data_IF_206120703069
#
_entry.id   IF_206120703069
#
_cell.length_a   1.000
_cell.length_b   1.000
_cell.length_c   1.000
_cell.angle_alpha   90.00
_cell.angle_beta   90.00
_cell.angle_gamma   90.00
#
_symmetry.space_group_name_H-M   'P 1'
#
loop_
_entity.id
_entity.type
_entity.pdbx_description
1 polymer ?
#
# COMPACT_ATOMS: atom_id res chain seq x y z
N UNK A 1 21.48 3.87 -9.08
CA UNK A 1 20.30 3.68 -8.06
C UNK A 1 20.14 4.53 -6.82
N UNK A 2 19.43 4.95 -6.09
CA UNK A 2 19.25 5.60 -4.96
C UNK A 2 17.99 6.06 -4.52
N UNK A 3 17.76 5.61 -3.33
CA UNK A 3 16.91 5.81 -2.61
C UNK A 3 15.95 4.77 -1.59
N UNK A 4 16.27 3.22 -2.39
CA UNK A 4 15.61 2.42 -1.11
C UNK A 4 15.84 1.86 -0.15
N UNK A 5 15.91 2.19 0.89
CA UNK A 5 16.12 1.81 2.75
C UNK A 5 16.31 0.77 2.35
N UNK A 6 16.85 -0.26 3.19
CA UNK A 6 18.04 -1.58 3.42
C UNK A 6 16.59 -1.85 4.00
N UNK A 7 16.51 -3.31 3.05
CA UNK A 7 15.00 -4.22 3.33
C UNK A 7 15.83 -5.74 3.87
N UNK A 8 15.32 -6.03 5.11
CA UNK A 8 16.01 -7.24 4.83
C UNK A 8 15.19 -8.30 4.54
N UNK A 9 15.19 -9.69 4.48
CA UNK A 9 14.20 -10.54 4.19
C UNK A 9 14.86 -11.87 4.95
N UNK A 10 13.19 -12.35 6.24
CA UNK A 10 14.01 -12.73 6.87
C UNK A 10 12.91 -14.20 7.66
N UNK A 11 13.04 -15.46 7.75
CA UNK A 11 12.01 -16.10 8.03
C UNK A 11 11.83 -16.39 9.39
N UNK A 12 11.16 -15.63 10.51
CA UNK A 12 10.93 -16.18 11.91
C UNK A 12 10.95 -17.37 12.12
N UNK A 13 11.57 -17.98 13.15
CA UNK A 13 11.25 -19.17 14.06
C UNK A 13 9.85 -19.73 14.30
N UNK A 14 8.86 -19.41 13.45
CA UNK A 14 7.87 -19.79 13.89
C UNK A 14 7.57 -21.16 13.02
N UNK A 15 6.51 -22.42 13.55
CA UNK A 15 6.04 -23.11 12.93
C UNK A 15 4.29 -22.98 12.22
N UNK A 16 4.71 -22.93 11.44
CA UNK A 16 5.15 -22.73 10.31
C UNK A 16 5.81 -21.14 9.83
N UNK A 17 7.51 -21.27 9.23
CA UNK A 17 8.08 -20.20 9.03
C UNK A 17 7.48 -19.10 9.19
N UNK A 18 7.05 -17.91 9.27
CA UNK A 18 7.01 -16.95 8.77
C UNK A 18 7.65 -15.88 7.81
N UNK A 19 8.01 -16.05 6.94
CA UNK A 19 8.34 -15.13 6.22
C UNK A 19 7.89 -13.53 6.72
N UNK A 20 9.14 -12.54 6.80
CA UNK A 20 8.86 -11.07 7.24
C UNK A 20 9.79 -10.23 6.49
N UNK A 21 9.34 -8.67 6.12
CA UNK A 21 10.28 -8.09 5.88
C UNK A 21 10.59 -6.62 6.78
N UNK A 22 11.73 -6.67 7.21
CA UNK A 22 12.12 -5.79 8.19
C UNK A 22 12.72 -4.64 7.26
N UNK A 23 12.27 -2.85 7.54
CA UNK A 23 12.66 -2.09 6.83
C UNK A 23 12.99 -1.22 7.95
N UNK A 24 13.70 -0.49 7.57
CA UNK A 24 14.17 0.91 8.76
C UNK A 24 13.37 1.86 8.23
N UNK A 25 12.82 2.52 9.11
CA UNK A 25 12.65 4.23 8.78
C UNK A 25 13.19 4.82 7.98
N UNK A 26 12.68 5.66 7.51
CA UNK A 26 14.08 6.66 7.19
C UNK A 26 12.92 7.99 6.68
N UNK A 27 12.80 9.38 6.40
CA UNK A 27 12.30 10.56 6.31
C UNK A 27 12.51 10.30 4.88
N UNK A 28 11.36 10.78 4.13
CA UNK A 28 11.29 11.19 2.62
C UNK A 28 11.76 12.32 2.12
N UNK A 29 11.86 12.50 1.05
CA UNK A 29 12.39 14.20 0.61
C UNK A 29 13.83 15.12 1.34
N UNK A 30 13.27 15.74 1.35
CA UNK A 30 14.52 17.28 1.39
C UNK A 30 15.20 16.66 2.40
N UNK A 31 13.80 16.30 3.79
CA UNK A 31 14.43 16.03 5.29
C UNK A 31 15.36 14.58 5.19
N UNK A 32 14.96 13.95 4.50
CA UNK A 32 15.44 12.38 4.39
C UNK A 32 16.56 12.87 3.75
N UNK A 33 17.19 13.68 3.32
CA UNK A 33 18.76 14.15 3.23
C UNK A 33 19.67 14.43 3.92
N UNK A 34 19.05 15.25 4.87
CA UNK A 34 19.60 15.81 6.04
C UNK A 34 19.31 15.19 7.73
N UNK A 35 18.34 14.50 8.08
CA UNK A 35 18.14 13.66 8.82
C UNK A 35 18.23 12.09 9.30
N UNK A 36 18.19 11.80 7.75
CA UNK A 36 18.22 10.37 7.18
C UNK A 36 17.45 9.68 7.92
N UNK A 37 17.98 8.82 9.30
CA UNK A 37 17.05 7.98 9.79
C UNK A 37 16.86 8.13 11.39
N UNK A 38 17.46 9.25 11.86
CA UNK A 38 16.76 10.09 13.14
C UNK A 38 15.63 10.94 13.11
N UNK A 39 14.62 9.96 13.83
CA UNK A 39 13.34 10.54 14.46
C UNK A 39 13.42 11.58 15.83
N UNK A 40 12.47 12.66 15.76
CA UNK A 40 12.38 12.67 17.50
C UNK A 40 10.94 11.64 17.52
N UNK A 41 11.20 11.16 18.65
CA UNK A 41 10.18 10.85 19.65
C UNK A 41 8.55 11.22 19.89
N UNK A 42 7.68 11.06 19.80
CA UNK A 42 7.52 9.33 19.19
C UNK A 42 7.74 9.16 17.54
N UNK A 43 8.20 8.01 17.10
CA UNK A 43 8.81 7.87 15.49
C UNK A 43 7.34 7.56 14.73
N UNK A 44 7.30 7.23 13.57
CA UNK A 44 6.18 7.37 12.79
C UNK A 44 5.68 5.12 13.12
N UNK A 45 6.80 4.73 13.37
CA UNK A 45 6.73 2.95 13.50
C UNK A 45 5.20 2.54 14.75
N UNK A 46 5.28 3.22 15.67
CA UNK A 46 4.03 2.59 16.72
C UNK A 46 2.49 3.10 15.86
N UNK A 47 2.70 4.08 15.25
CA UNK A 47 1.07 4.49 14.14
C UNK A 47 0.90 4.12 13.22
N UNK A 48 2.03 3.35 12.51
CA UNK A 48 1.69 2.34 11.32
C UNK A 48 1.51 1.23 11.73
N UNK A 49 1.73 0.64 13.45
CA UNK A 49 1.46 -0.63 13.43
C UNK A 49 -0.13 -0.45 14.01
N UNK A 50 -0.18 0.80 14.65
CA UNK A 50 -1.65 1.34 15.01
C UNK A 50 -3.00 1.37 13.37
N UNK A 51 -2.30 1.47 12.86
CA UNK A 51 -2.83 2.02 11.30
C UNK A 51 -3.07 0.30 10.74
N UNK A 52 -2.16 -0.65 10.59
CA UNK A 52 -2.42 -1.91 10.31
C UNK A 52 -3.15 -2.24 10.84
N UNK A 53 -3.44 -2.23 12.30
CA UNK A 53 -3.95 -2.95 13.18
C UNK A 53 -5.49 -2.97 12.89
N UNK A 54 -6.17 -1.43 12.40
CA UNK A 54 -7.29 -0.28 12.27
C UNK A 54 -7.44 -1.49 10.86
N UNK A 55 -6.33 -1.43 9.96
CA UNK A 55 -7.09 -1.32 8.51
C UNK A 55 -7.19 -3.00 8.13
N UNK A 56 -6.59 -4.01 9.11
CA UNK A 56 -6.99 -5.33 9.61
C UNK A 56 -8.42 -5.49 10.09
N UNK A 57 -8.42 -5.36 11.33
CA UNK A 57 -9.85 -5.27 11.89
C UNK A 57 -10.95 -4.74 10.81
N UNK A 58 -11.05 -4.15 9.69
CA UNK A 58 -11.74 -3.54 8.97
C UNK A 58 -11.57 -4.84 7.40
N UNK A 59 -10.94 -5.57 7.57
CA UNK A 59 -11.07 -6.46 6.74
C UNK A 59 -9.87 -5.84 5.38
N UNK A 60 -9.18 -4.98 5.53
CA UNK A 60 -9.06 -4.33 4.30
C UNK A 60 -7.76 -5.04 3.82
N UNK A 61 -6.75 -5.86 3.16
CA UNK A 61 -5.75 -6.62 2.65
C UNK A 61 -4.46 -5.87 2.59
N UNK A 62 -3.76 -5.71 3.48
CA UNK A 62 -2.47 -5.02 3.83
C UNK A 62 -1.45 -6.16 4.15
N UNK A 63 -0.14 -5.78 3.94
CA UNK A 63 0.91 -6.05 4.44
C UNK A 63 0.96 -6.24 6.27
N UNK A 64 0.41 -7.54 7.11
CA UNK A 64 0.76 -7.11 8.15
C UNK A 64 1.81 -6.64 9.08
N UNK A 65 1.86 -5.67 9.34
CA UNK A 65 2.68 -5.30 10.37
C UNK A 65 2.70 -6.46 11.93
N UNK A 66 4.07 -6.68 11.96
CA UNK A 66 3.96 -7.67 13.00
C UNK A 66 4.61 -7.44 14.15
N UNK A 67 5.81 -6.69 14.36
CA UNK A 67 6.03 -5.88 15.00
C UNK A 67 7.17 -4.03 14.95
N UNK A 68 7.37 -3.28 15.82
CA UNK A 68 8.31 -2.67 15.40
C UNK A 68 9.14 -2.26 16.47
N UNK A 69 10.77 -1.69 16.39
CA UNK A 69 11.47 -1.90 17.09
C UNK A 69 11.86 0.07 17.00
N UNK A 70 12.34 0.08 17.84
CA UNK A 70 12.14 2.00 18.51
C UNK A 70 13.63 1.95 19.05
N UNK A 71 14.86 2.36 18.88
CA UNK A 71 16.37 2.81 19.75
C UNK A 71 16.39 3.86 19.74
N UNK A 72 16.86 4.34 20.81
CA UNK A 72 16.86 5.21 21.56
C UNK A 72 18.47 5.72 20.96
N UNK A 73 18.51 7.27 20.55
CA UNK A 73 20.38 7.46 20.05
C UNK A 73 20.55 8.69 20.94
N UNK A 74 20.38 9.59 21.18
CA UNK A 74 20.85 11.01 22.04
C UNK A 74 19.49 11.92 22.05
N UNK A 75 19.26 12.29 23.55
CA UNK A 75 18.33 13.22 23.73
C UNK A 75 17.35 12.63 23.57
N UNK A 76 15.91 13.46 22.99
CA UNK A 76 14.57 12.56 21.77
C UNK A 76 14.98 12.36 20.58
N UNK A 77 15.97 11.74 20.19
CA UNK A 77 16.14 11.21 18.51
C UNK A 77 16.29 9.70 18.95
N UNK A 78 15.59 9.13 18.43
CA UNK A 78 15.07 7.77 17.88
C UNK A 78 15.26 6.98 16.95
N UNK A 79 15.85 6.00 16.06
CA UNK A 79 15.57 5.31 14.82
C UNK A 79 14.79 4.02 15.37
N UNK A 80 13.83 3.97 14.46
CA UNK A 80 12.65 2.45 14.49
C UNK A 80 12.96 1.69 13.25
N UNK A 81 12.77 1.13 13.37
CA UNK A 81 12.51 -0.68 12.47
C UNK A 81 10.94 -1.27 12.62
N UNK A 82 10.33 -1.17 11.29
CA UNK A 82 9.07 -1.92 11.14
C UNK A 82 9.37 -3.76 10.81
N UNK A 83 8.53 -4.49 10.87
CA UNK A 83 8.74 -5.69 10.20
C UNK A 83 7.28 -6.22 9.93
N UNK A 84 7.01 -6.55 8.67
CA UNK A 84 5.66 -6.52 7.78
C UNK A 84 5.86 -8.19 7.58
N UNK A 85 4.99 -8.73 7.65
CA UNK A 85 4.73 -9.92 7.18
C UNK A 85 5.13 -9.88 5.34
N UNK A 86 5.76 -10.81 5.09
CA UNK A 86 5.90 -10.88 3.88
C UNK A 86 4.77 -11.34 2.84
N UNK A 87 4.33 -10.39 1.84
CA UNK A 87 3.34 -10.85 1.15
C UNK A 87 3.54 -12.02 0.24
N UNK A 88 2.39 -12.96 -0.30
CA UNK A 88 2.66 -13.95 -1.21
C UNK A 88 3.20 -13.48 -2.65
N UNK A 89 4.03 -13.97 -3.32
CA UNK A 89 4.08 -13.58 -4.76
C UNK A 89 3.50 -12.96 -5.72
N UNK A 90 3.52 -11.96 -6.30
CA UNK A 90 2.59 -10.92 -6.72
C UNK A 90 3.27 -9.96 -7.25
N UNK A 91 2.88 -9.35 -8.06
CA UNK A 91 3.38 -8.20 -8.94
C UNK A 91 2.62 -6.77 -8.46
N UNK A 92 3.15 -5.08 -8.47
CA UNK A 92 2.11 -4.07 -8.71
C UNK A 92 1.68 -4.22 -9.72
N UNK A 93 0.15 -3.22 -9.55
CA UNK A 93 -0.87 -3.37 -10.54
C UNK A 93 -0.24 -3.11 -11.97
N UNK A 94 0.45 -2.17 -12.01
CA UNK A 94 0.88 -1.65 -13.39
C UNK A 94 2.06 -3.17 -14.00
N UNK A 95 2.38 -3.93 -13.39
CA UNK A 95 3.58 -4.83 -13.62
C UNK A 95 2.62 -6.18 -13.56
N UNK A 96 1.29 -6.26 -13.09
CA UNK A 96 0.47 -7.11 -13.24
C UNK A 96 -0.55 -6.98 -14.66
N UNK A 97 -0.72 -5.95 -14.56
CA UNK A 97 -2.24 -5.76 -15.87
C UNK A 97 -1.04 -5.79 -17.44
N UNK A 98 0.18 -5.92 -17.40
CA UNK A 98 1.06 -5.78 -17.94
C UNK A 98 1.24 -6.61 -18.90
N UNK A 99 1.49 -8.12 -17.82
CA UNK A 99 1.36 -9.67 -17.73
C UNK A 99 -0.12 -10.33 -18.30
N UNK A 100 -1.35 -9.71 -18.10
CA UNK A 100 -2.36 -9.51 -18.46
C UNK A 100 -3.39 -9.28 -19.36
N UNK A 101 -4.09 -10.62 -19.90
CA UNK A 101 -5.25 -10.18 -21.27
C UNK A 101 -6.47 -9.86 -20.85
N UNK A 102 -7.34 -9.48 -21.91
CA UNK A 102 -8.40 -8.71 -21.27
C UNK A 102 -9.51 -9.50 -20.32
N UNK A 103 -9.67 -11.17 -19.88
CA UNK A 103 -10.17 -11.65 -18.73
C UNK A 103 -9.70 -11.25 -17.43
N UNK A 104 -7.95 -11.08 -17.38
CA UNK A 104 -7.20 -10.49 -16.88
C UNK A 104 -7.52 -9.24 -16.03
N UNK A 105 -7.54 -7.91 -17.22
CA UNK A 105 -7.91 -6.72 -16.66
C UNK A 105 -9.28 -6.49 -16.22
N UNK A 106 -10.13 -7.22 -16.45
CA UNK A 106 -11.31 -7.29 -15.62
C UNK A 106 -11.41 -7.80 -14.24
N UNK A 107 -10.71 -8.97 -14.06
CA UNK A 107 -10.43 -9.84 -12.57
C UNK A 107 -9.59 -8.48 -11.86
N UNK A 108 -8.59 -7.86 -12.34
CA UNK A 108 -7.77 -6.98 -12.21
C UNK A 108 -8.56 -5.97 -11.50
N UNK A 109 -9.47 -5.11 -12.23
CA UNK A 109 -10.54 -4.20 -11.95
C UNK A 109 -11.60 -4.00 -11.22
N UNK A 110 -11.67 -5.52 -11.12
CA UNK A 110 -13.04 -6.31 -9.86
C UNK A 110 -11.60 -6.06 -8.28
N UNK A 111 -10.71 -6.75 -8.43
CA UNK A 111 -10.24 -6.40 -7.22
C UNK A 111 -9.62 -5.22 -6.97
N UNK A 112 -9.14 -4.66 -7.80
CA UNK A 112 -9.44 -2.72 -7.07
C UNK A 112 -10.24 -2.18 -6.80
N UNK A 113 -11.64 -2.45 -7.33
CA UNK A 113 -12.87 -2.03 -6.91
C UNK A 113 -12.94 -2.84 -5.53
N UNK A 114 -12.88 -3.97 -5.70
CA UNK A 114 -13.28 -4.07 -3.80
C UNK A 114 -12.43 -3.90 -2.82
N UNK A 115 -10.75 -3.51 -2.94
CA UNK A 115 -9.92 -3.04 -2.27
C UNK A 115 -10.60 -1.33 -1.81
N UNK A 116 -10.90 -0.39 -3.02
CA UNK A 116 -11.57 0.87 -2.92
C UNK A 116 -13.13 1.25 -2.31
N UNK A 117 -13.82 0.13 -2.24
CA UNK A 117 -14.82 -0.15 -1.57
C UNK A 117 -14.52 -0.29 -0.16
N UNK A 118 -13.71 -1.27 0.40
CA UNK A 118 -13.33 -2.03 1.36
C UNK A 118 -13.14 -0.48 2.08
N UNK A 119 -12.12 0.63 1.58
CA UNK A 119 -11.50 1.45 1.90
C UNK A 119 -12.57 2.67 2.45
N UNK A 120 -13.71 2.75 1.62
CA UNK A 120 -14.72 3.66 1.68
C UNK A 120 -15.38 3.62 2.77
N UNK A 121 -15.53 1.97 2.88
CA UNK A 121 -16.18 1.23 4.12
C UNK A 121 -15.72 1.86 5.41
N UNK A 122 -14.19 1.39 5.52
CA UNK A 122 -13.42 1.87 6.70
C UNK A 122 -13.38 3.26 7.05
N UNK A 123 -13.68 3.96 6.27
CA UNK A 123 -13.16 5.94 6.04
C UNK A 123 -11.71 6.06 5.96
N UNK A 124 -11.37 5.29 5.39
CA UNK A 124 -10.06 5.08 5.45
C UNK A 124 -9.00 5.88 3.59
N UNK A 125 -8.81 7.04 3.87
CA UNK A 125 -8.20 7.88 2.97
C UNK A 125 -6.57 7.67 2.85
N UNK A 126 -5.95 7.26 1.88
CA UNK A 126 -4.35 6.98 1.27
C UNK A 126 -3.88 8.36 0.69
N UNK A 127 -3.31 9.21 1.18
CA UNK A 127 -2.81 10.28 0.54
C UNK A 127 -1.83 10.02 -0.69
N UNK A 128 -1.28 8.86 -0.63
CA UNK A 128 -0.17 8.45 -1.87
C UNK A 128 -1.04 7.27 -2.45
N UNK A 129 -2.35 6.89 -2.62
CA UNK A 129 -2.73 5.77 -3.34
C UNK A 129 -2.31 5.48 -5.15
N UNK A 130 -1.69 5.15 -5.46
CA UNK A 130 -1.04 5.38 -6.81
C UNK A 130 -1.07 3.82 -7.52
N UNK A 131 -0.75 3.60 -8.43
CA UNK A 131 -1.06 2.09 -9.04
C UNK A 131 0.13 1.22 -8.76
N UNK A 132 1.27 1.71 -8.09
CA UNK A 132 2.26 0.79 -7.85
C UNK A 132 2.22 0.57 -6.20
N UNK A 133 1.18 1.40 -5.25
CA UNK A 133 0.69 1.13 -4.03
C UNK A 133 -0.58 -0.09 -4.07
N UNK A 134 -0.69 -0.47 -5.23
CA UNK A 134 -2.06 -1.48 -5.04
C UNK A 134 -1.06 -2.86 -5.69
N UNK A 135 -0.93 -3.95 -4.57
CA UNK A 135 -0.03 -4.99 -4.97
C UNK A 135 -1.47 -6.41 -4.90
N UNK A 136 -1.11 -6.71 -6.62
CA UNK A 136 -1.72 -7.80 -6.50
C UNK A 136 -1.13 -9.31 -6.61
N UNK A 137 -1.86 -9.90 -6.04
CA UNK A 137 -2.01 -11.42 -5.29
C UNK A 137 -2.83 -12.40 -6.01
N UNK A 138 -2.17 -13.29 -6.74
CA UNK A 138 -2.94 -14.92 -7.26
C UNK A 138 -2.71 -14.82 -8.67
N UNK A 139 -3.67 -15.27 -9.81
CA UNK A 139 -3.53 -15.61 -11.01
C UNK A 139 -5.29 -15.86 -11.68
N UNK A 140 -5.27 -15.95 -12.91
CA UNK A 140 -6.74 -15.92 -13.41
C UNK A 140 -8.20 -14.75 -12.71
N UNK A 141 -9.00 -15.39 -12.62
CA UNK A 141 -10.01 -14.62 -11.69
C UNK A 141 -9.98 -14.32 -10.49
N UNK A 142 -9.11 -15.34 -9.54
CA UNK A 142 -8.34 -15.16 -8.21
C UNK A 142 -7.48 -14.60 -7.77
N UNK A 143 -7.91 -12.84 -8.26
CA UNK A 143 -6.23 -11.93 -7.65
C UNK A 143 -7.23 -10.99 -6.63
N UNK A 144 -6.74 -11.11 -5.83
CA UNK A 144 -6.81 -10.32 -4.48
C UNK A 144 -5.65 -9.07 -4.19
N UNK A 145 -6.39 -7.68 -4.31
CA UNK A 145 -5.20 -6.46 -4.14
C UNK A 145 -5.21 -5.41 -2.92
N UNK A 146 -4.11 -5.80 -2.39
CA UNK A 146 -3.31 -5.50 -1.14
C UNK A 146 -2.93 -3.96 -1.75
N UNK A 147 -3.02 -3.43 -0.37
CA UNK A 147 -3.27 -1.41 -0.15
C UNK A 147 -1.51 -2.13 0.28
N UNK A 148 -0.30 -1.26 0.01
CA UNK A 148 0.77 -0.97 0.07
C UNK A 148 1.01 0.57 1.18
N UNK A 149 1.89 0.25 1.74
CA UNK A 149 2.55 1.38 2.35
C UNK A 149 1.14 2.54 3.50
N UNK A 150 0.92 1.59 4.27
CA UNK A 150 -0.18 2.03 5.12
C UNK A 150 0.16 3.19 6.21
N UNK A 151 1.51 3.23 6.37
CA UNK A 151 1.79 4.62 7.55
C UNK A 151 1.58 6.14 6.33
N UNK A 152 0.98 6.08 5.34
CA UNK A 152 -0.06 7.30 4.48
C UNK A 152 -1.04 6.79 4.83
N UNK A 153 -2.01 6.39 5.37
CA UNK A 153 -3.11 5.85 5.53
C UNK A 153 -3.81 7.07 6.26
N UNK A 154 -4.75 7.62 6.74
CA UNK A 154 -5.38 8.01 7.61
C UNK A 154 -6.52 8.50 7.67
N UNK A 155 -7.49 8.78 8.60
CA UNK A 155 -9.46 8.15 9.21
C UNK A 155 -9.60 10.01 9.41
N UNK A 156 -10.00 10.96 8.17
CA UNK A 156 -10.31 11.85 8.00
C UNK A 156 -11.64 12.40 9.25
N UNK A 157 -12.89 11.01 9.60
CA UNK A 157 -13.91 11.08 10.28
C UNK A 157 -15.15 11.49 9.63
N UNK A 158 -14.64 11.69 7.86
CA UNK A 158 -16.09 12.58 7.36
C UNK A 158 -15.46 12.78 5.67
N UNK A 159 -16.16 12.82 5.13
CA UNK A 159 -15.69 13.61 3.57
C UNK A 159 -15.91 12.28 2.78
N UNK A 160 -15.93 12.81 1.21
CA UNK A 160 -15.25 11.72 0.23
C UNK A 160 -14.36 10.86 -0.07
N UNK A 161 -13.94 10.22 1.41
CA UNK A 161 -13.18 9.02 0.91
C UNK A 161 -12.87 8.33 0.06
N UNK A 162 -14.26 7.96 -0.48
CA UNK A 162 -14.20 7.32 -2.24
C UNK A 162 -13.67 7.40 -2.94
N UNK A 163 -14.43 9.43 -3.48
CA UNK A 163 -13.82 9.55 -4.24
C UNK A 163 -12.58 10.23 -4.62
N UNK A 164 -11.98 10.60 -3.47
CA UNK A 164 -10.39 10.86 -3.16
C UNK A 164 -9.82 9.70 -3.08
N UNK A 165 -9.50 8.44 -2.72
CA UNK A 165 -9.33 7.16 -3.37
C UNK A 165 -9.38 7.16 -4.61
N UNK A 166 -10.61 7.16 -5.67
CA UNK A 166 -10.48 7.03 -6.76
C UNK A 166 -9.99 8.07 -7.61
N UNK A 167 -10.22 9.45 -7.23
CA UNK A 167 -9.29 10.21 -8.37
C UNK A 167 -7.51 10.11 -8.09
N UNK A 168 -6.85 9.92 -6.70
CA UNK A 168 -5.81 9.09 -7.00
C UNK A 168 -5.64 8.31 -7.54
N UNK A 169 -5.87 7.14 -7.99
CA UNK A 169 -6.20 5.94 -7.95
C UNK A 169 -5.92 6.38 -9.62
N UNK A 170 -7.10 7.20 -9.94
CA UNK A 170 -7.19 7.92 -11.85
C UNK A 170 -6.45 8.68 -12.45
N UNK A 171 -5.66 9.77 -11.42
CA UNK A 171 -4.26 10.40 -11.60
C UNK A 171 -3.33 9.55 -12.04
N UNK A 172 -3.20 8.49 -11.48
CA UNK A 172 -2.00 7.55 -11.16
C UNK A 172 -1.82 6.83 -12.75
N UNK A 173 -3.39 6.06 -13.10
CA UNK A 173 -3.15 5.50 -14.13
C UNK A 173 -3.25 6.29 -15.53
N UNK A 174 -3.89 7.31 -15.46
CA UNK A 174 -3.41 8.66 -16.73
C UNK A 174 -1.85 8.76 -16.84
N UNK A 175 -1.02 9.13 -15.78
CA UNK A 175 0.32 9.58 -15.49
C UNK A 175 0.90 8.34 -16.05
N UNK A 176 0.32 7.34 -15.96
CA UNK A 176 1.09 5.68 -16.33
C UNK A 176 1.21 5.40 -17.87
N UNK A 177 -0.17 5.75 -18.17
CA UNK A 177 -0.46 5.73 -19.76
C UNK A 177 0.85 6.73 -20.66
N UNK A 178 0.55 8.07 -20.07
CA UNK A 178 1.11 9.32 -20.50
C UNK A 178 2.88 9.09 -20.68
N UNK A 179 3.22 8.33 -19.30
CA UNK A 179 4.64 8.52 -19.49
C UNK A 179 5.40 7.24 -19.46
N UNK A 180 4.61 5.77 -19.61
CA UNK A 180 5.41 4.85 -19.62
C UNK A 180 4.53 3.93 -20.77
N UNK A 181 3.76 4.08 -20.97
CA UNK A 181 2.59 3.77 -22.15
C UNK A 181 1.80 2.62 -21.57
N UNK A 182 1.79 2.39 -20.36
CA UNK A 182 0.43 1.24 -19.88
C UNK A 182 -0.53 1.66 -20.36
N UNK A 183 -1.04 0.31 -21.37
CA UNK A 183 -2.65 0.38 -21.83
C UNK A 183 -3.70 0.24 -20.72
N UNK A 184 -3.97 1.02 -19.81
CA UNK A 184 -4.93 1.24 -18.66
C UNK A 184 -5.65 2.45 -19.50
N UNK A 185 -6.75 2.13 -20.26
CA UNK A 185 -7.60 3.26 -20.78
C UNK A 185 -8.80 3.95 -20.11
N UNK A 186 -9.08 5.19 -21.23
CA UNK A 186 -10.33 5.65 -19.86
C UNK A 186 -11.74 4.97 -19.93
N UNK A 187 -11.80 3.97 -20.76
CA UNK A 187 -13.01 2.86 -20.46
C UNK A 187 -12.31 2.09 -19.39
N UNK A 188 -11.42 1.66 -19.10
CA UNK A 188 -11.00 1.03 -17.89
C UNK A 188 -11.17 1.49 -16.56
N UNK A 189 -10.37 2.67 -16.19
CA UNK A 189 -11.11 3.92 -15.80
C UNK A 189 -12.67 4.23 -15.39
N UNK A 190 -13.53 4.41 -16.64
CA UNK A 190 -14.78 4.39 -16.38
C UNK A 190 -15.51 3.01 -15.32
N UNK A 191 -14.75 1.51 -16.58
CA UNK A 191 -15.28 0.32 -15.99
C UNK A 191 -14.83 0.18 -14.08
N UNK A 192 -13.86 0.90 -13.60
CA UNK A 192 -13.93 0.57 -12.67
C UNK A 192 -14.07 1.49 -11.47
N UNK A 193 -14.54 2.98 -12.15
CA UNK A 193 -15.77 3.53 -11.15
C UNK A 193 -16.45 3.13 -11.01
N UNK A 194 -17.71 2.16 -11.85
CA UNK A 194 -19.14 1.79 -12.13
C UNK A 194 -18.67 0.39 -10.55
N UNK A 195 -17.89 -0.07 -11.02
CA UNK A 195 -17.40 -1.67 -9.98
C UNK A 195 -16.87 -1.11 -8.62
N UNK A 196 -16.48 -0.04 -8.56
CA UNK A 196 -16.68 1.11 -7.03
C UNK A 196 -17.61 1.38 -6.44
N UNK A 197 -18.78 1.77 -7.10
CA UNK A 197 -19.54 2.23 -6.72
C UNK A 197 -20.61 1.27 -6.69
N UNK A 198 -20.88 0.24 -7.15
CA UNK A 198 -22.09 -1.25 -7.11
C UNK A 198 -21.67 -1.85 -5.88
N UNK A 199 -22.66 -1.36 -4.80
CA UNK A 199 -23.02 -1.56 -3.82
C UNK A 199 -22.47 -0.86 -2.65
N UNK A 200 -22.43 0.54 -2.76
CA UNK A 200 -22.00 1.10 -1.43
C UNK A 200 -23.35 2.00 -1.27
#
# INVERSE_FOLDING_TARGET
MHGRAVIFAVDLPTFPPTPVVVRRNRHGGLLGALTGEYFLAPTRAPFELATSLRLAAAGIPTPEVIAYGVYPVAGMFARSDVMTRRLPAGDDLPAAWKKSNSDGHEALLVAVANLLKALAGAGAWHADLNLKNIYIVGSGSAVVAYLLDVDRVTFPGGGDVAGRNFSRVARSARKWRERWGLAFSEDDLARLAVLARENI
#
